data_IF_504806662795
#
_entry.id   IF_504806662795
#
_cell.length_a   1.000
_cell.length_b   1.000
_cell.length_c   1.000
_cell.angle_alpha   90.00
_cell.angle_beta   90.00
_cell.angle_gamma   90.00
#
_symmetry.space_group_name_H-M   'P 1'
#
loop_
_entity.id
_entity.type
_entity.pdbx_description
1 polymer ?
#
# COMPACT_ATOMS: atom_id res chain seq x y z
N UNK A 1 17.15 4.97 21.80
CA UNK A 1 17.19 6.25 20.68
C UNK A 1 16.00 6.11 19.76
N UNK A 2 14.75 6.67 19.42
CA UNK A 2 14.23 6.48 18.59
C UNK A 2 14.32 7.35 17.48
N UNK A 3 14.36 7.13 16.38
CA UNK A 3 14.68 8.37 14.93
C UNK A 3 13.40 7.90 14.57
N UNK A 4 12.72 9.03 13.62
CA UNK A 4 11.96 8.79 13.40
C UNK A 4 11.77 9.50 11.66
N UNK A 5 11.87 9.33 10.68
CA UNK A 5 12.12 10.19 9.72
C UNK A 5 10.61 10.23 8.82
N UNK A 6 10.22 11.59 8.41
CA UNK A 6 8.88 11.64 7.74
C UNK A 6 9.74 11.77 5.97
N UNK A 7 8.67 10.99 5.51
CA UNK A 7 8.82 11.12 3.96
C UNK A 7 8.81 12.32 3.35
N UNK A 8 9.51 12.91 2.55
CA UNK A 8 9.35 14.38 1.78
C UNK A 8 8.90 13.91 0.16
N UNK A 9 7.90 14.39 0.01
CA UNK A 9 6.87 14.19 -1.43
C UNK A 9 6.55 15.83 -2.25
N UNK A 10 6.20 15.45 -3.52
CA UNK A 10 5.51 16.38 -4.25
C UNK A 10 4.31 15.87 -4.88
N UNK A 11 3.58 16.19 -5.45
CA UNK A 11 2.14 16.12 -5.59
C UNK A 11 1.47 17.16 -6.77
N UNK A 12 0.34 16.93 -7.59
CA UNK A 12 -0.07 17.42 -8.73
C UNK A 12 0.03 16.31 -10.13
N UNK A 13 -0.66 17.13 -11.26
CA UNK A 13 -0.51 17.02 -12.56
C UNK A 13 1.18 17.58 -13.26
N UNK A 14 1.98 16.78 -14.09
CA UNK A 14 3.47 16.85 -14.38
C UNK A 14 4.21 17.23 -13.02
N UNK A 15 3.93 16.42 -11.75
CA UNK A 15 4.85 16.51 -10.68
C UNK A 15 6.23 15.87 -10.61
N UNK A 16 6.01 14.67 -12.11
CA UNK A 16 7.66 14.70 -12.67
C UNK A 16 8.26 15.90 -12.73
N UNK A 17 7.40 16.33 -14.18
CA UNK A 17 8.56 17.33 -14.51
C UNK A 17 8.45 18.43 -13.59
N UNK A 18 7.97 19.03 -12.48
CA UNK A 18 8.35 20.09 -11.63
C UNK A 18 9.55 19.35 -10.53
N UNK A 19 9.98 18.14 -10.45
CA UNK A 19 10.55 17.31 -9.59
C UNK A 19 12.38 17.78 -9.51
N UNK A 20 12.51 18.69 -10.87
CA UNK A 20 13.86 18.53 -11.32
C UNK A 20 14.93 18.86 -10.08
N UNK A 21 14.82 19.86 -9.36
CA UNK A 21 15.65 20.43 -8.57
C UNK A 21 15.75 19.03 -6.85
N UNK A 22 14.45 18.12 -6.96
CA UNK A 22 14.78 17.33 -5.87
C UNK A 22 15.68 15.75 -6.50
N UNK A 23 15.58 15.31 -8.10
CA UNK A 23 16.54 14.80 -8.42
C UNK A 23 18.35 15.07 -8.15
N UNK A 24 18.47 16.22 -8.51
CA UNK A 24 19.52 17.07 -8.47
C UNK A 24 20.03 17.31 -7.32
N UNK A 25 19.69 16.97 -5.90
CA UNK A 25 20.07 17.15 -4.56
C UNK A 25 20.48 16.01 -4.97
N UNK A 26 19.50 14.47 -4.99
CA UNK A 26 19.92 13.42 -4.37
C UNK A 26 20.76 12.44 -5.42
N UNK A 27 21.08 13.05 -6.18
CA UNK A 27 22.02 12.25 -7.21
C UNK A 27 22.80 13.24 -8.47
N UNK A 28 23.37 12.72 -9.05
CA UNK A 28 24.01 13.02 -10.84
C UNK A 28 23.31 12.17 -11.95
N UNK A 29 24.05 10.27 -11.33
CA UNK A 29 23.53 9.64 -12.38
C UNK A 29 22.71 8.09 -11.31
N UNK A 30 21.47 8.59 -12.32
CA UNK A 30 20.71 7.70 -11.73
C UNK A 30 20.05 6.27 -12.53
N UNK A 31 19.77 5.21 -11.96
CA UNK A 31 19.05 4.17 -11.95
C UNK A 31 18.35 3.92 -12.28
N UNK A 32 17.33 3.84 -13.13
CA UNK A 32 16.00 4.02 -13.22
C UNK A 32 15.44 2.27 -13.29
N UNK A 33 14.77 1.73 -12.08
CA UNK A 33 13.99 0.42 -11.65
C UNK A 33 12.56 0.32 -12.10
N UNK A 34 11.75 -0.01 -12.36
CA UNK A 34 10.46 -0.38 -12.67
C UNK A 34 10.04 -1.43 -13.38
N UNK A 35 8.23 -1.63 -13.40
CA UNK A 35 7.34 -2.31 -13.92
C UNK A 35 7.40 -1.77 -15.51
N UNK A 36 7.38 -2.74 -16.74
CA UNK A 36 7.20 -2.38 -18.34
C UNK A 36 6.25 -1.34 -18.53
N UNK A 37 5.20 -1.67 -17.99
CA UNK A 37 4.11 -0.52 -17.82
C UNK A 37 4.10 0.70 -16.87
N UNK A 38 5.00 0.52 -16.03
CA UNK A 38 5.20 2.12 -15.37
C UNK A 38 6.15 2.18 -16.29
N UNK A 39 7.34 2.37 -16.65
CA UNK A 39 8.00 2.18 -17.51
C UNK A 39 7.51 3.14 -18.48
N UNK A 40 6.61 2.73 -19.34
CA UNK A 40 5.56 3.01 -20.42
C UNK A 40 5.15 4.63 -20.17
N UNK A 41 4.66 4.64 -19.04
CA UNK A 41 3.92 5.21 -18.78
C UNK A 41 4.48 6.81 -17.79
N UNK A 42 5.77 6.46 -17.21
CA UNK A 42 6.30 7.48 -16.64
C UNK A 42 7.42 8.07 -17.20
N UNK A 43 8.34 7.07 -17.94
CA UNK A 43 9.45 6.92 -18.54
C UNK A 43 9.91 8.16 -19.49
N UNK A 44 9.14 8.46 -20.44
CA UNK A 44 9.71 9.80 -21.23
C UNK A 44 9.76 10.94 -20.53
N UNK A 45 8.70 11.15 -19.16
CA UNK A 45 8.30 12.42 -18.41
C UNK A 45 9.52 12.61 -17.32
N UNK A 46 10.00 11.27 -16.99
CA UNK A 46 10.83 11.27 -16.01
C UNK A 46 12.07 11.17 -16.65
N UNK A 47 12.50 10.92 -17.80
CA UNK A 47 14.02 11.16 -18.58
C UNK A 47 14.14 12.79 -18.66
N UNK A 48 12.87 13.24 -19.56
CA UNK A 48 12.74 14.82 -20.11
C UNK A 48 12.70 15.15 -18.42
N UNK A 49 12.71 15.22 -17.31
CA UNK A 49 12.81 16.35 -16.36
C UNK A 49 14.03 15.90 -15.84
N UNK A 50 14.60 14.47 -15.99
CA UNK A 50 16.04 14.76 -15.38
C UNK A 50 17.12 15.24 -16.41
N UNK A 51 17.36 14.98 -17.62
CA UNK A 51 17.97 16.06 -18.45
C UNK A 51 17.98 17.46 -18.61
N UNK A 52 16.61 17.98 -18.45
CA UNK A 52 16.46 19.55 -17.44
C UNK A 52 16.94 19.75 -16.50
N UNK A 53 17.06 18.90 -15.39
CA UNK A 53 17.94 18.80 -14.13
C UNK A 53 19.41 18.49 -14.18
N UNK A 54 19.86 18.86 -15.51
CA UNK A 54 21.21 17.82 -15.45
C UNK A 54 21.27 16.80 -14.89
N UNK A 55 20.85 15.48 -15.10
CA UNK A 55 21.23 14.35 -13.75
C UNK A 55 20.75 13.40 -15.15
N UNK A 56 22.25 12.44 -15.13
CA UNK A 56 22.37 11.39 -16.37
C UNK A 56 21.53 10.06 -15.66
N UNK A 57 20.49 9.64 -16.76
CA UNK A 57 20.22 8.08 -16.54
C UNK A 57 21.10 7.04 -17.28
N UNK A 58 21.73 6.71 -15.98
CA UNK A 58 23.12 5.73 -16.53
C UNK A 58 22.26 4.25 -16.88
N UNK A 59 20.89 4.00 -16.53
CA UNK A 59 20.03 3.21 -16.98
C UNK A 59 18.71 3.06 -16.56
N UNK A 60 17.66 1.95 -17.44
CA UNK A 60 16.87 1.79 -17.28
C UNK A 60 16.36 0.38 -17.43
N UNK A 61 15.93 -0.40 -16.19
CA UNK A 61 15.87 -1.65 -15.73
C UNK A 61 14.31 -2.35 -15.61
N UNK A 62 14.05 -3.72 -15.92
CA UNK A 62 12.80 -3.62 -15.43
C UNK A 62 13.40 -4.38 -13.91
N UNK A 63 12.36 -4.72 -12.91
CA UNK A 63 12.32 -4.92 -11.35
C UNK A 63 12.57 -6.34 -11.12
N UNK A 64 11.85 -7.22 -12.11
CA UNK A 64 12.01 -8.60 -12.39
C UNK A 64 10.66 -9.37 -12.03
N UNK A 65 9.39 -8.56 -11.96
CA UNK A 65 7.91 -9.01 -11.69
C UNK A 65 7.79 -9.37 -10.29
N UNK A 66 8.77 -9.68 -9.47
CA UNK A 66 8.20 -9.73 -8.30
C UNK A 66 9.48 -9.82 -7.20
N UNK A 67 9.13 -9.21 -5.98
CA UNK A 67 9.85 -8.35 -5.20
C UNK A 67 10.83 -9.31 -4.20
N UNK A 68 11.86 -10.19 -4.76
CA UNK A 68 12.38 -11.40 -4.39
C UNK A 68 14.11 -10.17 -4.03
N UNK A 69 14.50 -11.01 -3.12
CA UNK A 69 16.68 -10.62 -2.64
C UNK A 69 17.06 -11.23 -3.94
N UNK A 70 16.92 -11.88 -4.91
CA UNK A 70 17.41 -12.78 -6.07
C UNK A 70 17.71 -11.08 -6.56
N UNK A 71 16.17 -10.43 -6.79
CA UNK A 71 15.95 -9.29 -8.13
C UNK A 71 16.47 -8.63 -7.66
N UNK A 72 16.61 -7.86 -6.32
CA UNK A 72 17.21 -6.76 -5.71
C UNK A 72 19.00 -6.58 -5.78
N UNK A 73 19.35 -7.83 -5.07
CA UNK A 73 20.97 -8.39 -5.66
C UNK A 73 21.29 -8.20 -6.75
N UNK A 74 20.58 -8.72 -8.00
CA UNK A 74 20.71 -8.47 -9.31
C UNK A 74 20.53 -6.96 -9.49
N UNK A 75 19.49 -6.25 -9.40
CA UNK A 75 19.53 -4.57 -9.64
C UNK A 75 20.94 -3.75 -8.69
N UNK A 76 21.04 -4.15 -7.89
CA UNK A 76 22.43 -3.74 -6.94
C UNK A 76 23.74 -3.94 -7.96
N UNK A 77 24.11 -5.05 -8.05
CA UNK A 77 25.23 -5.30 -9.19
C UNK A 77 25.08 -4.55 -10.75
N UNK A 78 23.86 -4.48 -10.93
CA UNK A 78 23.71 -3.50 -11.83
C UNK A 78 23.40 -2.36 -11.87
N UNK A 79 23.67 -1.88 -11.00
CA UNK A 79 23.67 -0.19 -10.38
C UNK A 79 25.19 -0.14 -10.28
N UNK A 80 25.67 -0.81 -9.92
CA UNK A 80 27.37 -0.67 -8.95
C UNK A 80 27.92 -0.40 -10.24
N UNK A 81 27.76 -1.20 -12.13
CA UNK A 81 28.32 -1.75 -12.94
C UNK A 81 27.82 -0.34 -14.23
N UNK A 82 27.02 0.25 -13.69
CA UNK A 82 26.73 1.80 -14.28
C UNK A 82 27.02 3.08 -13.58
N UNK A 83 27.56 2.73 -12.32
CA UNK A 83 27.79 3.98 -11.87
C UNK A 83 26.48 4.53 -11.08
N UNK A 84 26.17 4.33 -11.09
CA UNK A 84 24.56 5.20 -10.20
C UNK A 84 25.05 4.98 -8.99
N UNK A 85 24.95 6.54 -8.65
CA UNK A 85 24.98 7.08 -7.36
C UNK A 85 23.09 7.51 -6.44
N UNK A 86 22.24 6.98 -7.56
CA UNK A 86 20.91 7.27 -7.00
C UNK A 86 20.04 6.25 -7.77
N UNK A 87 18.76 5.39 -6.52
CA UNK A 87 18.14 4.96 -7.44
C UNK A 87 16.63 5.56 -7.40
N UNK A 88 15.73 5.04 -8.63
CA UNK A 88 14.63 5.79 -8.96
C UNK A 88 13.61 5.05 -9.32
N UNK A 89 13.14 4.31 -8.18
CA UNK A 89 11.79 3.36 -8.47
C UNK A 89 10.70 3.69 -8.85
N UNK A 90 10.39 3.31 -10.07
CA UNK A 90 8.70 3.56 -10.78
C UNK A 90 7.97 2.49 -10.53
N UNK A 91 6.54 2.35 -10.29
CA UNK A 91 5.38 1.74 -10.34
C UNK A 91 4.53 1.71 -9.24
N UNK A 92 4.46 0.72 -9.28
CA UNK A 92 3.19 -0.13 -7.57
C UNK A 92 4.26 -0.79 -7.09
N UNK A 93 3.77 -1.14 -5.94
CA UNK A 93 4.44 -1.52 -4.51
C UNK A 93 5.40 -2.73 -4.49
N UNK A 94 5.64 -4.01 -5.51
CA UNK A 94 5.96 -4.86 -6.31
C UNK A 94 7.44 -3.87 -6.57
N UNK A 95 7.48 -3.34 -7.91
CA UNK A 95 8.68 -2.64 -7.94
C UNK A 95 9.14 -1.54 -7.05
N UNK A 96 8.56 -0.69 -6.30
CA UNK A 96 9.13 0.45 -5.54
C UNK A 96 9.74 -0.63 -4.08
N UNK A 97 9.40 -1.37 -3.65
CA UNK A 97 9.85 -2.57 -2.90
C UNK A 97 11.20 -2.96 -3.12
N UNK A 98 11.16 -3.36 -4.58
CA UNK A 98 12.40 -4.05 -5.09
C UNK A 98 13.57 -2.77 -5.14
N UNK A 99 12.91 -1.75 -5.72
CA UNK A 99 14.07 -0.68 -6.13
C UNK A 99 14.47 0.16 -4.66
N UNK A 100 13.68 -0.19 -3.28
CA UNK A 100 14.13 0.16 -1.89
C UNK A 100 15.30 -0.71 -1.63
N UNK A 101 14.99 -2.33 -1.77
CA UNK A 101 15.93 -2.90 -1.05
C UNK A 101 17.28 -3.07 -1.77
N UNK A 102 17.24 -2.63 -3.34
CA UNK A 102 18.25 -2.08 -3.93
C UNK A 102 18.99 -0.81 -3.65
N UNK A 103 18.30 0.23 -3.10
CA UNK A 103 18.94 1.08 -2.64
C UNK A 103 19.61 0.70 -1.32
N UNK A 104 18.79 0.33 -0.41
CA UNK A 104 19.38 0.26 0.93
C UNK A 104 20.71 -0.95 0.56
N UNK A 105 20.88 -2.25 0.14
CA UNK A 105 21.93 -2.78 -0.26
C UNK A 105 23.01 -1.92 -0.52
N UNK A 106 23.33 -1.07 -1.80
CA UNK A 106 23.82 -0.09 -1.89
C UNK A 106 23.95 0.82 -0.77
N UNK A 107 23.42 1.78 0.05
CA UNK A 107 23.30 2.50 1.11
C UNK A 107 23.20 4.11 -0.17
N UNK A 108 22.49 4.03 -1.18
CA UNK A 108 22.17 4.55 -2.19
C UNK A 108 20.75 5.13 -1.54
N UNK A 109 20.66 6.90 -1.94
CA UNK A 109 19.67 7.34 -2.12
C UNK A 109 18.78 7.09 -3.26
N UNK A 110 17.29 7.75 -2.38
CA UNK A 110 16.18 6.71 -3.64
C UNK A 110 14.77 7.38 -3.61
N UNK A 111 14.43 7.80 -4.91
CA UNK A 111 13.40 8.44 -5.04
C UNK A 111 12.14 7.05 -5.48
N UNK A 112 11.02 7.40 -5.07
CA UNK A 112 10.07 6.32 -5.90
C UNK A 112 9.29 8.00 -6.70
N UNK A 113 8.41 7.18 -7.88
CA UNK A 113 7.69 7.28 -8.71
C UNK A 113 6.45 6.25 -8.59
N UNK A 114 5.22 6.67 -7.94
CA UNK A 114 4.39 5.79 -7.78
C UNK A 114 3.76 5.68 -9.08
N UNK A 115 2.90 5.30 -9.83
CA UNK A 115 2.56 5.15 -10.62
C UNK A 115 0.64 4.14 -11.07
N UNK A 116 0.36 4.20 -9.57
CA UNK A 116 -0.55 3.77 -9.18
C UNK A 116 -1.04 3.53 -7.76
N UNK A 117 -2.35 4.32 -6.73
CA UNK A 117 -2.26 4.63 -6.12
C UNK A 117 -2.78 3.51 -4.80
N UNK A 118 -2.17 1.95 -5.16
CA UNK A 118 -3.02 0.92 -4.93
C UNK A 118 -2.22 0.54 -3.22
N UNK A 119 -1.20 1.17 -2.68
CA UNK A 119 -0.83 1.15 -1.43
C UNK A 119 0.03 2.33 -1.03
N UNK A 120 0.39 2.76 0.01
CA UNK A 120 1.48 3.13 0.87
C UNK A 120 3.17 3.33 0.38
N UNK A 121 3.59 1.79 -0.56
CA UNK A 121 4.90 1.34 -0.18
C UNK A 121 5.79 2.46 -0.91
N UNK A 122 5.39 3.62 -1.98
CA UNK A 122 5.95 4.63 -2.18
C UNK A 122 6.30 5.22 -1.17
N UNK A 123 6.00 5.67 0.40
CA UNK A 123 6.49 6.34 0.89
C UNK A 123 6.57 6.04 2.85
N UNK A 124 6.75 4.41 2.85
CA UNK A 124 7.37 3.66 3.63
C UNK A 124 8.13 3.40 3.69
N UNK A 125 9.17 2.72 4.60
CA UNK A 125 10.44 1.95 5.20
C UNK A 125 10.27 0.39 5.59
N UNK A 126 9.23 0.25 4.65
CA UNK A 126 9.39 -1.47 4.31
C UNK A 126 9.32 -1.80 2.89
N UNK A 127 9.91 -2.97 2.78
CA UNK A 127 9.25 -3.87 1.23
C UNK A 127 8.89 -4.99 1.78
N UNK A 128 7.93 -5.27 1.54
CA UNK A 128 6.74 -7.17 0.84
C UNK A 128 7.92 -7.77 0.41
N UNK A 129 9.14 -8.86 1.35
CA UNK A 129 9.25 -9.61 0.28
C UNK A 129 8.82 -11.08 -0.10
N UNK A 130 8.87 -11.41 -1.24
CA UNK A 130 7.99 -13.19 -1.69
C UNK A 130 9.60 -13.77 -1.81
N UNK A 131 9.12 -14.91 -2.09
CA UNK A 131 10.31 -16.19 -2.59
C UNK A 131 9.91 -16.30 -4.10
N UNK A 132 10.62 -17.43 -4.46
CA UNK A 132 10.76 -17.36 -5.93
C UNK A 132 9.28 -17.74 -6.80
N UNK A 133 8.73 -18.26 -6.12
CA UNK A 133 7.27 -18.82 -6.12
C UNK A 133 6.16 -17.60 -6.03
N UNK A 134 6.61 -16.63 -5.44
CA UNK A 134 5.83 -15.49 -5.27
C UNK A 134 5.05 -15.68 -3.66
N UNK A 135 4.96 -16.00 -2.94
CA UNK A 135 4.44 -16.57 -1.48
C UNK A 135 5.81 -15.48 -0.84
N UNK A 136 4.93 -15.39 0.28
CA UNK A 136 5.42 -14.01 1.35
C UNK A 136 5.94 -14.55 1.89
N UNK A 137 6.75 -13.95 2.22
CA UNK A 137 8.69 -14.69 3.02
C UNK A 137 8.57 -13.55 4.43
N UNK A 138 9.08 -12.35 3.87
CA UNK A 138 8.98 -11.51 5.27
C UNK A 138 8.88 -9.94 5.08
N UNK A 139 8.75 -9.23 6.07
CA UNK A 139 9.02 -7.92 5.93
C UNK A 139 10.50 -7.38 6.42
N UNK A 140 11.10 -6.47 4.72
CA UNK A 140 12.22 -5.71 5.36
C UNK A 140 11.97 -4.95 5.28
N UNK A 141 12.86 -4.35 6.94
CA UNK A 141 12.58 -3.09 7.38
C UNK A 141 13.82 -1.95 7.22
N UNK A 142 13.80 -1.15 6.25
CA UNK A 142 14.52 -0.06 6.53
C UNK A 142 14.67 0.96 7.30
N UNK A 143 16.01 1.33 7.39
CA UNK A 143 16.10 2.33 8.32
C UNK A 143 15.43 4.02 8.02
N UNK A 144 15.14 4.36 6.97
CA UNK A 144 14.28 5.30 6.73
C UNK A 144 13.08 5.26 5.60
N UNK A 145 12.19 5.86 5.75
CA UNK A 145 11.17 5.79 3.96
C UNK A 145 12.39 6.42 2.45
N UNK A 146 11.86 5.96 1.33
CA UNK A 146 12.34 6.67 0.51
C UNK A 146 12.76 8.02 0.86
N UNK A 147 13.97 8.83 0.28
CA UNK A 147 14.43 10.00 0.50
C UNK A 147 13.44 11.13 -0.52
N UNK A 148 12.71 10.59 -1.57
CA UNK A 148 11.86 11.67 -2.18
C UNK A 148 10.98 10.95 -2.79
N UNK A 149 8.85 11.22 -2.84
CA UNK A 149 8.58 10.78 -3.33
C UNK A 149 7.94 11.55 -4.39
N UNK A 150 7.44 11.23 -5.54
CA UNK A 150 7.22 12.34 -6.60
C UNK A 150 5.52 11.30 -7.44
N UNK A 151 4.28 11.64 -6.78
CA UNK A 151 2.60 11.59 -7.08
C UNK A 151 2.75 12.39 -7.82
N UNK A 152 2.37 12.16 -9.59
CA UNK A 152 2.34 12.24 -10.49
C UNK A 152 0.80 11.78 -10.59
N UNK A 153 -0.18 12.78 -10.77
CA UNK A 153 -1.90 12.83 -10.83
C UNK A 153 -2.20 12.22 -12.15
N UNK A 154 -1.31 13.30 -12.96
CA UNK A 154 -1.74 12.87 -14.40
C UNK A 154 -1.63 10.77 -14.71
N UNK A 155 -0.50 10.90 -14.19
CA UNK A 155 0.05 9.31 -14.14
C UNK A 155 -1.07 8.52 -13.48
N UNK A 156 -1.23 8.89 -12.31
CA UNK A 156 -2.50 7.85 -11.42
C UNK A 156 -4.20 8.10 -12.24
N UNK A 157 -3.78 9.23 -12.92
CA UNK A 157 -5.48 9.40 -13.28
C UNK A 157 -5.39 8.25 -14.90
N UNK A 158 -4.67 7.65 -15.49
CA UNK A 158 -4.50 7.01 -16.91
C UNK A 158 -4.18 5.89 -16.22
N UNK A 159 -3.87 5.31 -14.98
CA UNK A 159 -3.54 3.85 -14.11
C UNK A 159 -5.11 3.29 -14.18
N UNK A 160 -4.88 1.86 -14.33
CA UNK A 160 -6.14 0.65 -14.30
C UNK A 160 -6.92 1.47 -13.10
N UNK A 161 -8.46 1.68 -13.03
CA UNK A 161 -9.06 2.00 -11.53
C UNK A 161 -9.28 1.54 -10.71
N UNK A 162 -8.83 -0.12 -10.80
CA UNK A 162 -8.98 -1.13 -9.98
C UNK A 162 -7.66 -1.37 -9.07
N UNK A 163 -6.84 -0.35 -9.47
CA UNK A 163 -5.87 -0.18 -8.23
C UNK A 163 -5.76 1.12 -7.31
N UNK A 164 -6.96 2.40 -7.88
CA UNK A 164 -7.51 3.35 -6.92
C UNK A 164 -8.30 2.83 -6.12
N UNK A 165 -9.61 1.87 -6.93
CA UNK A 165 -10.23 1.45 -5.56
C UNK A 165 -9.54 0.26 -4.84
N UNK A 166 -8.67 -0.22 -4.62
CA UNK A 166 -8.08 -0.94 -3.45
C UNK A 166 -7.15 -0.28 -2.70
N UNK A 167 -6.81 0.71 -2.85
CA UNK A 167 -6.07 1.92 -2.65
C UNK A 167 -6.85 2.21 -1.37
N UNK A 168 -8.58 2.49 -1.48
CA UNK A 168 -8.97 2.99 -0.56
C UNK A 168 -9.78 2.35 0.01
N UNK A 169 -9.62 0.43 -0.26
CA UNK A 169 -10.00 -0.15 0.94
C UNK A 169 -9.02 -0.37 1.80
N UNK A 170 -7.40 -0.54 1.60
CA UNK A 170 -6.53 -0.33 2.16
C UNK A 170 -6.31 0.57 3.02
N UNK A 171 -6.31 1.81 2.57
CA UNK A 171 -5.92 3.09 3.18
C UNK A 171 -6.95 3.02 4.32
N UNK A 172 -8.53 2.99 4.22
CA UNK A 172 -9.42 2.57 5.32
C UNK A 172 -9.52 2.39 6.27
N UNK A 173 -8.84 1.19 6.05
CA UNK A 173 -8.09 -0.17 6.95
C UNK A 173 -7.02 0.59 8.28
N UNK A 174 -6.25 1.09 8.03
CA UNK A 174 -5.17 1.72 8.51
C UNK A 174 -6.22 2.41 9.83
N UNK A 175 -7.06 3.25 9.63
CA UNK A 175 -7.43 3.89 10.65
C UNK A 175 -8.59 2.81 11.52
N UNK A 176 -9.37 2.45 10.57
CA UNK A 176 -10.31 1.42 11.45
C UNK A 176 -9.04 0.21 12.78
N UNK A 177 -8.68 -0.28 11.85
CA UNK A 177 -7.61 -1.09 12.59
C UNK A 177 -6.59 -0.78 13.82
N UNK A 178 -5.91 0.40 13.41
CA UNK A 178 -5.31 1.02 14.50
C UNK A 178 -6.02 1.14 15.60
N UNK A 179 -6.62 2.05 15.39
CA UNK A 179 -7.91 2.48 16.16
C UNK A 179 -8.72 1.53 17.15
N UNK A 180 -8.94 0.47 17.08
CA UNK A 180 -9.46 -1.02 17.97
C UNK A 180 -8.62 -1.87 18.25
N UNK A 181 -6.98 -1.90 17.56
CA UNK A 181 -5.89 -2.25 18.31
C UNK A 181 -5.34 -1.66 19.16
N UNK A 182 -5.31 -0.34 19.13
CA UNK A 182 -5.02 0.59 20.13
C UNK A 182 -5.64 0.97 21.69
N UNK A 183 -7.22 0.58 21.47
CA UNK A 183 -8.15 0.88 22.10
C UNK A 183 -7.80 0.43 23.65
N UNK A 184 -7.68 1.35 24.64
CA UNK A 184 -7.69 1.27 25.80
C UNK A 184 -6.45 0.93 26.19
N UNK A 185 -5.39 1.82 25.47
CA UNK A 185 -3.38 0.88 25.78
C UNK A 185 -3.20 2.97 25.87
N UNK A 186 -1.82 2.62 26.93
CA UNK A 186 -1.56 4.03 27.15
C UNK A 186 -0.95 3.83 25.92
N UNK A 187 -0.43 4.95 25.04
CA UNK A 187 0.43 5.01 23.45
C UNK A 187 1.25 5.37 23.82
N UNK A 188 2.57 5.70 23.72
CA UNK A 188 3.79 6.20 22.95
C UNK A 188 3.57 7.44 22.17
N UNK A 189 4.61 8.72 22.22
CA UNK A 189 4.35 9.78 21.60
C UNK A 189 4.04 9.48 20.43
N UNK A 190 5.00 8.38 19.39
CA UNK A 190 4.49 8.36 17.68
C UNK A 190 3.44 7.99 17.35
N UNK A 191 3.24 6.37 18.44
CA UNK A 191 1.89 5.64 18.23
C UNK A 191 0.79 6.80 18.32
N UNK A 192 0.56 7.59 19.23
CA UNK A 192 -0.42 8.93 19.94
C UNK A 192 -0.77 9.65 18.65
N UNK A 193 0.67 9.94 18.05
CA UNK A 193 0.57 10.97 16.47
C UNK A 193 -0.34 10.14 15.50
N UNK A 194 0.23 8.63 15.28
CA UNK A 194 -0.64 7.94 14.23
C UNK A 194 -2.17 8.31 14.35
N UNK A 195 -2.22 7.32 15.51
CA UNK A 195 -4.06 7.04 15.91
C UNK A 195 -4.43 8.37 15.33
N UNK A 196 -3.95 9.30 15.94
CA UNK A 196 -4.69 10.88 15.29
C UNK A 196 -4.98 11.46 14.71
N UNK A 197 -3.62 11.20 13.29
CA UNK A 197 -3.34 11.26 12.23
C UNK A 197 -4.47 10.06 11.21
N UNK A 198 -4.64 9.19 11.62
CA UNK A 198 -5.24 7.78 10.97
C UNK A 198 -6.45 8.14 10.38
N UNK A 199 -7.19 9.11 11.17
CA UNK A 199 -8.69 9.89 10.24
C UNK A 199 -8.33 10.46 9.02
N UNK A 200 -7.07 10.90 8.74
CA UNK A 200 -6.90 11.26 7.37
C UNK A 200 -6.08 10.13 6.40
N UNK A 201 -6.69 9.04 6.68
CA UNK A 201 -6.76 7.64 5.79
C UNK A 201 -8.15 7.41 5.31
N UNK A 202 -8.92 7.79 6.61
CA UNK A 202 -10.19 7.38 6.14
C UNK A 202 -11.75 8.42 5.57
N UNK A 203 -11.36 9.75 6.00
CA UNK A 203 -12.46 10.37 5.80
C UNK A 203 -12.26 11.35 4.17
N UNK A 204 -10.76 11.63 3.86
CA UNK A 204 -11.12 11.58 2.58
C UNK A 204 -11.23 10.51 1.19
N UNK A 205 -11.07 9.73 1.46
CA UNK A 205 -11.75 8.21 0.93
C UNK A 205 -13.40 8.11 1.36
N UNK A 206 -13.82 8.36 2.31
CA UNK A 206 -15.48 8.51 2.31
C UNK A 206 -15.77 9.95 1.31
N UNK A 207 -15.18 10.36 1.59
CA UNK A 207 -15.42 12.16 1.12
C UNK A 207 -15.44 12.27 -0.42
N UNK A 208 -14.55 12.00 -1.06
CA UNK A 208 -13.90 11.83 -2.49
C UNK A 208 -13.66 10.53 -3.04
N UNK A 209 -14.20 9.61 -2.49
CA UNK A 209 -13.62 8.09 -3.38
C UNK A 209 -14.63 7.98 -4.43
N UNK A 210 -16.07 8.20 -4.46
CA UNK A 210 -16.72 8.18 -5.54
C UNK A 210 -16.34 9.06 -6.91
N UNK A 211 -16.05 10.71 -6.51
CA UNK A 211 -15.94 11.63 -7.37
C UNK A 211 -14.44 11.18 -8.26
N UNK A 212 -13.39 10.86 -7.13
CA UNK A 212 -12.37 10.68 -7.58
C UNK A 212 -12.11 8.80 -8.49
N UNK A 213 -12.69 7.98 -8.33
CA UNK A 213 -13.15 7.18 -9.65
C UNK A 213 -13.74 7.51 -10.75
N UNK A 214 -14.85 8.50 -10.40
CA UNK A 214 -15.51 8.93 -11.54
C UNK A 214 -14.08 10.08 -12.47
N UNK A 215 -13.32 10.48 -11.57
CA UNK A 215 -12.20 11.36 -12.28
C UNK A 215 -11.19 10.50 -12.70
N UNK A 216 -10.68 9.48 -12.48
CA UNK A 216 -9.89 7.93 -12.98
C UNK A 216 -10.33 7.33 -13.92
N UNK A 217 -11.74 7.03 -13.98
CA UNK A 217 -12.67 6.52 -15.28
C UNK A 217 -12.85 7.48 -16.41
N UNK A 218 -12.43 8.69 -16.00
CA UNK A 218 -12.37 9.72 -17.81
C UNK A 218 -11.29 10.12 -17.89
N UNK A 219 -10.11 9.67 -16.92
CA UNK A 219 -8.78 10.14 -17.27
C UNK A 219 -8.37 11.43 -16.87
N UNK A 220 -8.77 12.28 -15.87
CA UNK A 220 -8.57 13.43 -15.46
C UNK A 220 -8.02 13.31 -14.20
N UNK A 221 -7.17 14.17 -13.83
CA UNK A 221 -6.00 14.17 -12.68
C UNK A 221 -7.14 15.66 -12.07
N UNK A 222 -7.93 15.30 -11.37
CA UNK A 222 -9.00 16.53 -10.58
C UNK A 222 -8.71 16.18 -9.15
N UNK A 223 -9.59 17.40 -8.56
CA UNK A 223 -9.00 16.94 -6.70
C UNK A 223 -9.27 15.91 -6.14
N UNK A 224 -10.34 15.37 -6.47
CA UNK A 224 -11.03 14.03 -5.66
C UNK A 224 -9.39 13.18 -5.37
N UNK A 225 -9.11 12.79 -6.90
CA UNK A 225 -8.06 11.93 -7.02
C UNK A 225 -7.12 12.27 -6.76
N UNK A 226 -6.64 13.86 -6.45
CA UNK A 226 -5.45 13.84 -5.53
C UNK A 226 -5.74 14.12 -4.50
N UNK A 227 -6.57 14.25 -3.71
CA UNK A 227 -7.16 14.09 -2.06
C UNK A 227 -7.52 12.54 -2.01
N UNK A 228 -7.60 11.55 -2.78
CA UNK A 228 -7.51 9.80 -2.57
C UNK A 228 -6.30 9.83 -2.63
N UNK A 229 -5.45 9.99 -3.78
CA UNK A 229 -3.85 9.49 -3.91
C UNK A 229 -3.50 9.85 -2.53
N UNK A 230 -3.40 10.99 -1.99
CA UNK A 230 -2.82 11.60 -0.95
C UNK A 230 -3.01 10.42 0.47
N UNK A 231 -4.54 9.70 0.64
CA UNK A 231 -4.63 9.79 1.98
C UNK A 231 -4.49 7.94 1.69
N UNK A 232 -4.31 7.35 0.24
CA UNK A 232 -3.58 6.11 -0.02
C UNK A 232 -2.22 6.05 0.12
N UNK A 233 -1.50 7.19 -0.38
CA UNK A 233 0.06 6.72 -0.62
C UNK A 233 0.59 7.39 0.70
N UNK A 234 0.46 9.19 0.53
CA UNK A 234 1.17 9.86 2.06
C UNK A 234 0.44 9.26 3.48
N UNK A 235 -0.78 9.67 3.45
CA UNK A 235 -1.39 9.84 5.11
C UNK A 235 -1.02 7.93 5.38
N UNK A 236 -1.69 7.36 4.92
CA UNK A 236 -1.64 5.21 5.09
C UNK A 236 0.43 5.66 5.30
N UNK A 237 1.31 5.67 4.71
CA UNK A 237 2.68 5.98 5.17
C UNK A 237 3.26 6.27 6.59
N UNK A 238 2.20 7.75 6.34
CA UNK A 238 2.49 8.43 7.71
C UNK A 238 2.30 7.60 9.36
N UNK A 239 1.40 7.07 9.10
CA UNK A 239 0.78 5.92 10.05
C UNK A 239 1.53 5.10 10.28
N UNK A 240 2.09 4.25 8.88
CA UNK A 240 2.62 2.80 9.07
C UNK A 240 4.45 3.48 9.77
N UNK A 241 4.77 4.84 9.28
CA UNK A 241 5.92 4.97 9.84
C UNK A 241 5.51 5.18 10.99
N UNK A 242 4.92 6.09 11.76
CA UNK A 242 5.06 6.30 13.22
C UNK A 242 4.00 5.33 14.17
N UNK A 243 3.58 4.40 13.77
CA UNK A 243 2.62 3.71 14.71
C UNK A 243 3.72 2.23 15.19
N UNK A 244 3.32 2.11 16.45
CA UNK A 244 3.88 0.51 16.98
C UNK A 244 3.74 -0.58 15.77
N UNK A 245 4.25 -1.66 15.40
CA UNK A 245 3.74 -2.23 14.83
C UNK A 245 3.00 -3.21 15.33
N UNK A 246 2.59 -3.89 16.32
CA UNK A 246 1.45 -4.23 17.26
C UNK A 246 0.02 -3.65 16.71
N UNK A 247 -0.25 -2.35 16.81
CA UNK A 247 -1.07 -1.66 16.46
C UNK A 247 -0.97 -1.51 15.04
N UNK A 248 -0.21 -1.81 14.06
CA UNK A 248 -0.39 -1.72 12.91
C UNK A 248 -1.59 -2.59 11.67
N UNK A 249 -2.31 -2.62 12.38
CA UNK A 249 -3.20 -3.91 11.47
C UNK A 249 -4.20 -4.51 12.71
N UNK A 250 -5.22 -4.73 12.25
CA UNK A 250 -5.83 -6.05 13.33
C UNK A 250 -7.08 -7.00 12.30
N UNK A 251 -8.23 -7.33 12.75
CA UNK A 251 -8.71 -8.16 11.95
C UNK A 251 -8.99 -8.02 10.63
N UNK A 252 -9.03 -6.54 9.95
CA UNK A 252 -9.60 -7.14 8.33
C UNK A 252 -7.57 -7.61 7.42
N UNK A 253 -7.12 -6.33 7.95
CA UNK A 253 -5.24 -7.64 7.28
C UNK A 253 -5.50 -8.85 7.94
N UNK A 254 -5.99 -9.46 9.21
CA UNK A 254 -5.82 -10.86 9.23
C UNK A 254 -6.91 -11.82 8.54
N UNK A 255 -8.20 -11.23 8.31
CA UNK A 255 -8.59 -11.84 6.95
C UNK A 255 -8.15 -12.30 6.00
N UNK A 256 -7.53 -10.83 5.32
CA UNK A 256 -6.73 -11.12 4.51
C UNK A 256 -5.43 -11.92 3.96
N UNK A 257 -4.71 -11.89 4.83
CA UNK A 257 -4.00 -13.52 5.50
C UNK A 257 -4.88 -14.99 5.33
N UNK A 258 -5.79 -14.92 5.89
CA UNK A 258 -6.63 -15.86 5.76
C UNK A 258 -6.88 -16.44 4.31
N UNK A 259 -7.30 -15.44 4.03
CA UNK A 259 -8.06 -15.34 2.56
C UNK A 259 -6.64 -15.83 1.21
N UNK A 260 -5.50 -15.40 1.29
CA UNK A 260 -4.46 -16.11 1.17
C UNK A 260 -4.01 -17.32 1.00
N UNK A 261 -4.51 -17.76 1.76
CA UNK A 261 -4.53 -19.46 1.74
C UNK A 261 -5.03 -20.48 0.96
N UNK A 262 -6.28 -19.76 0.13
CA UNK A 262 -7.01 -20.00 -0.98
C UNK A 262 -6.20 -19.99 -2.22
N UNK A 263 -6.40 -21.02 -3.10
CA UNK A 263 -5.08 -20.90 -4.23
C UNK A 263 -5.97 -19.81 -5.52
N UNK A 264 -4.61 -19.63 -5.92
CA UNK A 264 -4.22 -18.57 -6.39
C UNK A 264 -5.30 -17.07 -6.19
N UNK A 265 -5.07 -16.94 -4.93
CA UNK A 265 -6.06 -15.87 -4.27
C UNK A 265 -5.62 -14.29 -4.90
N UNK A 266 -4.23 -14.30 -4.78
CA UNK A 266 -3.51 -12.55 -4.36
C UNK A 266 -3.28 -12.52 -6.18
N UNK A 267 -3.61 -13.26 -7.15
CA UNK A 267 -3.93 -13.10 -8.65
C UNK A 267 -4.98 -13.24 -9.14
N UNK A 268 -6.24 -13.01 -8.07
CA UNK A 268 -7.65 -12.74 -8.64
C UNK A 268 -8.19 -11.97 -7.91
N UNK A 269 -7.98 -11.39 -6.59
CA UNK A 269 -8.16 -10.30 -5.62
C UNK A 269 -7.26 -9.20 -5.37
N UNK A 270 -7.76 -8.01 -5.09
CA UNK A 270 -6.38 -7.27 -4.94
C UNK A 270 -6.55 -6.93 -3.35
N UNK A 271 -5.37 -6.29 -2.81
CA UNK A 271 -5.10 -7.07 -1.97
C UNK A 271 -5.87 -5.77 -0.80
N UNK A 272 -6.57 -4.78 -1.29
CA UNK A 272 -7.24 -3.45 -0.51
C UNK A 272 -8.35 -4.03 -0.69
N UNK A 273 -8.94 -4.91 -2.07
CA UNK A 273 -10.40 -5.12 -1.86
C UNK A 273 -10.49 -6.30 -0.87
N UNK A 274 -9.71 -6.94 -0.86
CA UNK A 274 -9.93 -8.23 0.20
C UNK A 274 -10.02 -7.35 1.79
N UNK A 275 -9.19 -6.63 1.81
CA UNK A 275 -8.54 -5.86 3.11
C UNK A 275 -10.09 -4.93 3.43
N UNK A 276 -10.93 -4.40 2.48
CA UNK A 276 -12.23 -4.06 2.25
C UNK A 276 -13.14 -4.71 3.07
N UNK A 277 -13.35 -6.23 2.86
CA UNK A 277 -14.41 -6.99 2.97
C UNK A 277 -13.87 -7.49 4.47
N UNK A 278 -12.37 -7.47 5.10
CA UNK A 278 -11.94 -7.51 6.05
C UNK A 278 -12.53 -6.53 7.10
N UNK A 279 -13.01 -4.90 6.35
CA UNK A 279 -12.97 -4.25 7.51
C UNK A 279 -14.75 -4.92 8.18
N UNK A 280 -15.28 -5.20 6.91
CA UNK A 280 -16.93 -5.33 7.22
C UNK A 280 -17.01 -6.67 8.25
N UNK A 281 -16.14 -7.64 8.28
CA UNK A 281 -16.10 -8.72 9.00
C UNK A 281 -15.49 -7.69 10.51
N UNK A 282 -14.46 -7.37 10.63
CA UNK A 282 -13.90 -6.34 11.85
C UNK A 282 -15.03 -5.90 12.37
N UNK A 283 -15.85 -5.15 11.66
CA UNK A 283 -17.35 -4.19 12.02
C UNK A 283 -18.15 -5.03 12.89
N UNK A 284 -18.12 -6.13 11.96
CA UNK A 284 -19.70 -6.90 12.69
C UNK A 284 -18.90 -8.03 13.83
N UNK A 285 -17.86 -7.84 14.17
CA UNK A 285 -17.08 -8.43 15.47
C UNK A 285 -16.94 -7.76 16.57
N UNK A 286 -16.59 -6.16 16.21
CA UNK A 286 -16.77 -5.45 16.93
C UNK A 286 -18.10 -4.74 17.32
N UNK A 287 -19.31 -5.25 17.22
CA UNK A 287 -20.32 -4.80 17.23
C UNK A 287 -20.92 -3.61 16.46
N UNK A 288 -20.50 -3.33 15.84
CA UNK A 288 -19.86 -1.53 15.37
C UNK A 288 -21.30 -1.49 14.15
N UNK A 289 -22.06 -1.65 14.37
CA UNK A 289 -23.58 -1.73 12.68
C UNK A 289 -23.66 -0.37 12.34
N UNK A 290 -23.50 0.38 13.04
CA UNK A 290 -23.51 1.88 11.92
C UNK A 290 -22.66 1.91 10.75
N UNK A 291 -21.35 1.52 11.51
CA UNK A 291 -19.92 1.68 10.88
C UNK A 291 -19.86 0.64 9.50
N UNK A 292 -20.48 -0.64 10.12
CA UNK A 292 -20.49 -1.86 8.93
C UNK A 292 -21.71 -1.34 8.14
N UNK A 293 -22.74 -0.49 8.56
CA UNK A 293 -23.59 -0.38 7.27
C UNK A 293 -23.27 0.68 6.23
N UNK A 294 -22.40 2.11 6.98
CA UNK A 294 -22.12 2.87 6.58
C UNK A 294 -20.81 2.03 5.04
N UNK A 295 -19.98 1.74 5.38
CA UNK A 295 -19.05 1.04 4.89
C UNK A 295 -19.12 0.24 4.04
N UNK A 296 -20.28 -1.33 3.83
CA UNK A 296 -21.31 -2.07 2.92
C UNK A 296 -21.78 -1.12 1.92
N UNK A 297 -22.62 -0.13 2.25
CA UNK A 297 -23.01 0.98 1.49
C UNK A 297 -22.15 1.46 0.30
N UNK A 298 -20.80 1.85 0.74
CA UNK A 298 -20.01 3.16 0.32
C UNK A 298 -19.46 2.01 -0.49
N UNK A 299 -18.82 0.53 -0.34
CA UNK A 299 -17.87 -0.53 -0.80
C UNK A 299 -19.09 -1.01 -1.80
N UNK A 300 -20.63 -0.79 -1.91
CA UNK A 300 -20.79 -1.16 -2.99
C UNK A 300 -20.97 -0.80 -3.90
N UNK A 301 -21.13 0.93 -3.70
CA UNK A 301 -20.97 1.55 -4.87
C UNK A 301 -19.59 2.04 -5.60
N UNK A 302 -18.36 1.79 -4.44
CA UNK A 302 -16.74 1.81 -5.29
C UNK A 302 -16.90 0.19 -5.75
N UNK A 303 -17.17 -0.74 -6.29
CA UNK A 303 -17.45 -2.12 -6.59
C UNK A 303 -16.53 -2.67 -5.50
N UNK A 304 -16.27 -2.33 -4.48
CA UNK A 304 -15.54 -2.97 -3.59
C UNK A 304 -15.89 -4.18 -2.53
N UNK A 305 -15.44 -6.00 -3.36
CA UNK A 305 -16.06 -6.56 -2.25
C UNK A 305 -16.76 -6.44 -1.19
N UNK A 306 -18.37 -6.75 -0.82
CA UNK A 306 -18.90 -6.92 0.48
C UNK A 306 -19.27 -8.05 0.36
N UNK A 307 -18.80 -9.40 -0.27
CA UNK A 307 -19.23 -10.63 -0.10
C UNK A 307 -18.16 -11.22 -0.50
N UNK A 308 -17.78 -12.60 0.12
CA UNK A 308 -16.59 -14.07 -0.79
C UNK A 308 -17.11 -14.69 -2.06
N UNK A 309 -18.28 -13.93 -2.52
CA UNK A 309 -18.84 -14.60 -3.58
C UNK A 309 -18.34 -13.83 -4.65
N UNK A 310 -17.99 -12.50 -4.65
CA UNK A 310 -17.67 -11.39 -4.98
C UNK A 310 -16.59 -11.46 -5.59
N UNK A 311 -15.54 -12.41 -4.61
CA UNK A 311 -13.74 -12.25 -4.73
C UNK A 311 -14.06 -13.59 -5.32
N UNK A 312 -14.66 -14.58 -6.24
CA UNK A 312 -14.84 -15.53 -6.55
C UNK A 312 -14.73 -17.06 -6.25
N UNK A 313 -15.32 -16.56 -4.98
CA UNK A 313 -15.46 -18.10 -3.81
C UNK A 313 -16.68 -18.46 -2.91
N UNK A 314 -16.45 -19.66 -2.90
CA UNK A 314 -17.96 -19.61 -2.04
C UNK A 314 -17.62 -20.10 -0.78
N UNK A 315 -18.50 -19.05 -0.18
CA UNK A 315 -18.31 -19.58 1.03
C UNK A 315 -18.98 -20.89 1.94
N UNK A 316 -18.21 -21.72 2.24
CA UNK A 316 -18.78 -22.98 2.97
C UNK A 316 -17.95 -23.38 4.22
N UNK A 317 -18.07 -24.53 4.13
CA UNK A 317 -17.38 -24.91 5.75
C UNK A 317 -15.82 -25.45 5.64
N UNK A 318 -15.43 -25.44 4.07
CA UNK A 318 -14.24 -26.12 3.83
C UNK A 318 -13.27 -24.64 3.88
N UNK A 319 -14.12 -23.81 3.04
CA UNK A 319 -13.50 -22.57 3.14
C UNK A 319 -13.19 -21.39 4.75
N UNK A 320 -14.23 -21.55 5.75
CA UNK A 320 -13.99 -21.53 6.66
C UNK A 320 -12.96 -22.55 7.68
N UNK A 321 -13.02 -23.59 7.23
CA UNK A 321 -11.99 -24.25 7.94
C UNK A 321 -10.41 -23.88 7.95
N UNK A 322 -10.26 -23.67 6.51
CA UNK A 322 -8.96 -22.85 6.08
C UNK A 322 -8.70 -21.54 6.75
N UNK A 323 -9.86 -20.89 6.19
CA UNK A 323 -9.47 -19.44 6.46
C UNK A 323 -9.72 -18.83 7.96
N UNK A 324 -10.12 -19.35 9.08
CA UNK A 324 -10.31 -18.95 10.28
C UNK A 324 -9.36 -18.99 11.32
N UNK A 325 -8.79 -20.65 10.76
CA UNK A 325 -7.48 -20.40 11.37
C UNK A 325 -6.69 -20.03 10.99
N UNK A 326 -6.14 -19.70 10.01
CA UNK A 326 -4.76 -19.14 9.34
C UNK A 326 -5.13 -17.35 9.71
N UNK A 327 -6.40 -16.94 9.61
CA UNK A 327 -6.56 -15.65 10.20
C UNK A 327 -6.29 -15.60 12.05
N UNK A 328 -6.45 -16.02 12.67
CA UNK A 328 -6.45 -16.17 13.91
C UNK A 328 -4.88 -16.26 13.84
N UNK A 329 -4.56 -16.96 13.51
CA UNK A 329 -2.76 -17.41 13.52
C UNK A 329 -2.34 -16.07 13.27
N UNK A 330 -1.97 -15.40 12.16
CA UNK A 330 -1.91 -14.33 11.48
C UNK A 330 -2.14 -12.76 12.36
N UNK A 331 -3.10 -13.15 13.09
CA UNK A 331 -3.31 -11.63 13.97
C UNK A 331 -2.77 -12.01 15.32
N UNK A 332 -2.82 -13.05 16.28
CA UNK A 332 -2.30 -13.52 17.37
C UNK A 332 -0.39 -13.62 17.49
N UNK A 333 -0.23 -13.84 16.13
CA UNK A 333 1.34 -13.27 15.97
C UNK A 333 2.16 -12.37 15.73
N UNK A 334 1.22 -11.23 15.11
CA UNK A 334 1.42 -9.69 14.83
C UNK A 334 0.72 -8.73 15.46
N UNK A 335 -0.59 -8.72 16.33
CA UNK A 335 -1.55 -7.64 16.28
C UNK A 335 -1.77 -7.94 18.35
N UNK A 336 -1.69 -6.45 18.60
CA UNK A 336 -2.49 -6.18 19.87
C UNK A 336 -3.85 -6.27 19.32
N UNK A 337 -4.81 -6.88 20.50
CA UNK A 337 -6.23 -6.78 20.32
C UNK A 337 -6.89 -6.08 21.90
N UNK A 338 -8.18 -5.57 21.67
CA UNK A 338 -8.60 -4.63 23.20
C UNK A 338 -9.16 -6.08 23.88
N UNK A 339 -9.21 -7.39 23.04
CA UNK A 339 -9.97 -8.23 23.79
C UNK A 339 -9.23 -10.16 22.92
N UNK A 340 -9.64 -10.71 23.45
CA UNK A 340 -9.35 -12.09 22.97
C UNK A 340 -10.29 -12.54 21.55
N UNK A 341 -9.87 -13.00 20.38
CA UNK A 341 -11.04 -13.44 19.58
C UNK A 341 -11.45 -14.71 18.84
N UNK A 342 -11.59 -14.96 19.36
CA UNK A 342 -12.28 -17.04 19.26
C UNK A 342 -12.33 -17.63 17.73
N UNK A 343 -12.34 -18.50 17.54
CA UNK A 343 -12.62 -19.21 16.69
C UNK A 343 -14.34 -18.83 15.91
N UNK A 344 -15.06 -19.57 17.14
CA UNK A 344 -16.51 -19.34 17.11
C UNK A 344 -16.89 -18.06 16.32
N UNK A 345 -16.62 -16.72 17.01
CA UNK A 345 -16.50 -15.37 17.16
C UNK A 345 -16.78 -15.11 15.48
N UNK A 346 -15.00 -14.73 14.94
CA UNK A 346 -14.79 -15.02 13.39
C UNK A 346 -15.39 -15.46 12.68
N UNK A 347 -15.86 -16.94 13.05
CA UNK A 347 -16.57 -17.56 11.65
C UNK A 347 -17.76 -17.07 11.90
N UNK A 348 -18.55 -16.42 13.01
CA UNK A 348 -20.05 -15.96 13.02
C UNK A 348 -19.60 -14.63 12.01
N UNK A 349 -19.04 -14.05 12.18
CA UNK A 349 -18.48 -13.11 11.57
C UNK A 349 -18.77 -13.14 10.40
N UNK A 350 -17.91 -13.56 9.55
CA UNK A 350 -17.74 -13.75 8.12
C UNK A 350 -18.96 -14.89 7.84
N UNK A 351 -19.45 -15.08 8.53
CA UNK A 351 -20.92 -15.45 7.74
C UNK A 351 -22.04 -14.73 7.80
N UNK A 352 -22.01 -13.86 8.90
CA UNK A 352 -23.16 -12.72 9.35
C UNK A 352 -22.95 -11.97 7.86
N UNK A 353 -22.09 -11.72 7.96
CA UNK A 353 -21.48 -10.35 6.83
C UNK A 353 -22.17 -10.99 5.19
N UNK A 354 -22.24 -12.20 5.45
CA UNK A 354 -22.96 -12.78 3.94
C UNK A 354 -24.65 -12.72 3.65
N UNK A 355 -24.68 -12.31 4.74
CA UNK A 355 -26.48 -12.14 4.88
C UNK A 355 -26.83 -10.58 5.20
N UNK A 356 -26.42 -9.93 4.94
CA UNK A 356 -26.85 -8.61 4.95
C UNK A 356 -26.76 -7.83 3.93
#
# INVERSE_FOLDING_TARGET
MREVYLPAYSVGDDAIASSGSAFRRLGQNGIIIGGHHALDAAGESLRDALKKADVHVADTVWYGGECTYAHMRRLAERAKACGADMVIGVGGGKALDTAKGCADMLGLPIITVPTIASTCAAVTAISVVYDDSGVFLESMFHQSPPNYTVIDTGILANAPECYLRAGIGDAMAKHIECTLASRGRTLDHSSSMAVALSSTTYQPNLLYGEAAMAEAKAHAAGEALEQVALANIVSTGLVSLLIDEHYNGAIAHAVFYGMTRLLEFEKRVLHGDCVGYGMLVQEMVDGNRERFETLRAFFARMGIPTTIAQMGYVLDEQLLAHVVPASLKALRNARLMPYELTEEQLRHAITAVEHF
#
